data_IF_927681448608
#
_entry.id   IF_927681448608
#
_cell.length_a   1.000
_cell.length_b   1.000
_cell.length_c   1.000
_cell.angle_alpha   90.00
_cell.angle_beta   90.00
_cell.angle_gamma   90.00
#
_symmetry.space_group_name_H-M   'P 1'
#
loop_
_entity.id
_entity.type
_entity.pdbx_description
1 polymer ?
#
# COMPACT_ATOMS: atom_id res chain seq x y z
N UNK A 1 17.24 -21.16 4.82
CA UNK A 1 16.65 -21.38 4.95
C UNK A 1 16.13 -22.00 6.67
N UNK A 2 16.96 -22.35 7.41
CA UNK A 2 16.24 -22.83 9.04
C UNK A 2 16.02 -21.48 9.45
N UNK A 3 16.50 -20.29 9.28
CA UNK A 3 15.87 -18.91 9.75
C UNK A 3 14.59 -18.00 9.49
N UNK A 4 14.46 -18.53 8.14
CA UNK A 4 13.35 -18.69 7.75
C UNK A 4 12.24 -19.15 8.09
N UNK A 5 12.16 -20.29 8.36
CA UNK A 5 11.03 -21.54 8.88
C UNK A 5 10.70 -20.91 10.51
N UNK A 6 11.78 -20.48 11.35
CA UNK A 6 11.96 -20.42 12.66
C UNK A 6 11.46 -18.59 12.86
N UNK A 7 11.20 -17.82 11.81
CA UNK A 7 10.63 -16.57 12.03
C UNK A 7 8.57 -17.09 11.58
N UNK A 8 8.46 -18.46 10.61
CA UNK A 8 7.02 -18.38 10.07
C UNK A 8 6.47 -18.88 11.06
N UNK A 9 7.13 -19.62 12.49
CA UNK A 9 6.81 -20.30 13.62
C UNK A 9 6.51 -19.64 14.72
N UNK A 10 7.68 -19.20 15.12
CA UNK A 10 7.55 -17.82 15.97
C UNK A 10 6.20 -16.83 16.02
N UNK A 11 6.06 -16.51 14.59
CA UNK A 11 4.62 -15.47 13.74
C UNK A 11 3.51 -16.31 14.01
N UNK A 12 3.68 -17.58 13.78
CA UNK A 12 2.29 -18.49 13.89
C UNK A 12 1.98 -18.19 15.98
N UNK A 13 2.71 -19.07 16.26
CA UNK A 13 2.81 -18.73 17.89
C UNK A 13 2.36 -17.79 18.79
N UNK A 14 2.90 -16.06 18.26
CA UNK A 14 2.20 -15.10 18.78
C UNK A 14 0.99 -15.19 18.18
N UNK A 15 0.74 -15.78 16.90
CA UNK A 15 -0.79 -15.53 16.77
C UNK A 15 -1.68 -16.33 17.76
N UNK A 16 -1.52 -17.21 17.91
CA UNK A 16 -2.32 -18.28 18.49
C UNK A 16 -2.14 -17.79 20.23
N UNK A 17 -1.85 -16.78 20.54
CA UNK A 17 -2.22 -16.64 21.96
C UNK A 17 -3.79 -15.70 22.28
N UNK A 18 -4.46 -16.63 23.54
CA UNK A 18 -5.96 -15.61 23.49
C UNK A 18 -5.42 -14.52 24.36
N UNK A 19 -5.72 -13.46 24.67
CA UNK A 19 -5.63 -12.58 25.35
C UNK A 19 -6.97 -12.92 26.74
N UNK A 20 -5.93 -12.28 28.15
CA UNK A 20 -6.74 -12.85 29.24
C UNK A 20 -8.02 -12.72 29.80
N UNK A 21 -8.48 -12.34 28.29
CA UNK A 21 -10.30 -12.33 28.95
C UNK A 21 -10.70 -13.08 27.52
N UNK A 22 -10.07 -14.42 27.20
CA UNK A 22 -10.41 -15.37 26.34
C UNK A 22 -11.09 -15.10 24.92
N UNK A 23 -10.82 -13.60 24.54
CA UNK A 23 -11.54 -13.28 23.06
C UNK A 23 -10.28 -13.36 21.79
N UNK A 24 -10.36 -13.58 20.96
CA UNK A 24 -9.58 -13.90 19.91
C UNK A 24 -8.69 -13.21 19.59
N UNK A 25 -7.43 -12.74 19.71
CA UNK A 25 -6.20 -11.66 19.50
C UNK A 25 -6.63 -11.15 18.42
N UNK A 26 -7.26 -9.93 17.95
CA UNK A 26 -7.04 -9.12 16.28
C UNK A 26 -5.79 -9.63 15.50
N UNK A 27 -6.03 -10.29 14.16
CA UNK A 27 -4.96 -10.72 13.36
C UNK A 27 -4.22 -9.58 12.69
N UNK A 28 -3.34 -8.54 12.92
CA UNK A 28 -3.43 -8.01 11.42
C UNK A 28 -3.32 -8.03 10.05
N UNK A 29 -3.45 -6.89 9.22
CA UNK A 29 -3.14 -7.64 7.79
C UNK A 29 -1.25 -7.25 7.58
N UNK A 30 -0.95 -7.90 6.65
CA UNK A 30 0.39 -7.90 6.71
C UNK A 30 1.94 -6.76 6.29
N UNK A 31 1.02 -5.75 6.96
CA UNK A 31 1.56 -4.55 7.36
C UNK A 31 3.31 -4.92 7.43
N UNK A 32 3.51 -5.41 8.06
CA UNK A 32 5.11 -5.88 8.41
C UNK A 32 5.67 -6.79 7.93
N UNK A 33 4.92 -7.54 6.50
CA UNK A 33 5.83 -8.38 5.66
C UNK A 33 6.83 -7.69 4.97
N UNK A 34 7.66 -8.97 5.19
CA UNK A 34 9.10 -8.11 4.21
C UNK A 34 8.99 -7.68 2.46
N UNK A 35 10.16 -6.84 2.62
CA UNK A 35 10.55 -5.60 1.68
C UNK A 35 10.37 -6.57 0.22
N UNK A 36 9.54 -6.89 -0.49
CA UNK A 36 9.47 -7.38 -2.04
C UNK A 36 10.05 -6.59 -3.31
N UNK A 37 10.49 -7.25 -4.42
CA UNK A 37 10.80 -6.49 -5.76
C UNK A 37 9.87 -5.83 -6.36
N UNK A 38 8.28 -6.06 -6.19
CA UNK A 38 7.25 -5.49 -6.75
C UNK A 38 6.33 -4.97 -6.21
N UNK A 39 5.76 -3.83 -6.28
CA UNK A 39 4.84 -3.92 -5.71
C UNK A 39 3.31 -3.04 -7.01
N UNK A 40 2.18 -3.26 -6.54
CA UNK A 40 0.80 -2.29 -7.13
C UNK A 40 0.62 -1.44 -6.13
N UNK A 41 0.15 -0.03 -6.11
CA UNK A 41 -0.56 0.57 -5.17
C UNK A 41 -1.62 1.06 -5.99
N UNK A 42 -2.65 0.53 -5.62
CA UNK A 42 -4.14 0.99 -6.80
C UNK A 42 -4.87 1.72 -4.78
N UNK A 43 -5.00 3.03 -5.68
CA UNK A 43 -6.27 3.82 -4.93
C UNK A 43 -7.57 3.79 -5.97
N UNK A 44 -8.62 3.90 -5.15
CA UNK A 44 -9.87 3.85 -5.81
C UNK A 44 -10.97 4.86 -5.03
N UNK A 45 -12.01 5.61 -6.15
CA UNK A 45 -12.75 5.70 -5.06
C UNK A 45 -13.88 4.67 -5.13
N UNK A 46 -15.21 4.85 -4.29
CA UNK A 46 -15.86 3.74 -3.79
C UNK A 46 -17.72 4.77 -4.60
N UNK A 47 -18.18 4.07 -6.08
CA UNK A 47 -19.66 4.38 -5.72
C UNK A 47 -20.10 4.32 -5.28
N UNK A 48 -20.96 5.25 -5.27
CA UNK A 48 -22.47 5.94 -4.39
C UNK A 48 -23.10 4.13 -4.06
N UNK A 49 -24.14 3.99 -3.35
CA UNK A 49 -25.05 3.18 -3.41
C UNK A 49 -24.86 1.61 -2.56
N UNK A 50 -25.67 1.07 -2.49
CA UNK A 50 -25.58 -0.30 -1.33
C UNK A 50 -25.28 -1.17 -1.90
N UNK A 51 -25.35 -1.51 -3.21
CA UNK A 51 -24.55 -2.37 -4.19
C UNK A 51 -22.73 -2.10 -4.17
N UNK A 52 -22.34 -0.96 -3.83
CA UNK A 52 -20.92 -0.91 -4.34
C UNK A 52 -20.52 -0.95 -3.07
N UNK A 53 -21.29 -0.69 -1.43
CA UNK A 53 -21.11 -0.97 -0.40
C UNK A 53 -20.86 -2.69 -0.40
N UNK A 54 -21.86 -3.44 -0.74
CA UNK A 54 -22.10 -4.92 -0.78
C UNK A 54 -20.93 -5.34 -1.25
N UNK A 55 -20.30 -5.08 -2.55
CA UNK A 55 -19.19 -5.73 -3.24
C UNK A 55 -17.85 -5.08 -2.77
N UNK A 56 -17.88 -4.14 -2.08
CA UNK A 56 -16.26 -3.63 -1.47
C UNK A 56 -16.70 -4.96 -0.08
N UNK A 57 -17.35 -4.72 0.74
CA UNK A 57 -17.62 -5.60 1.86
C UNK A 57 -17.29 -7.32 2.08
N UNK A 58 -17.93 -7.96 0.57
CA UNK A 58 -17.71 -8.95 -0.08
C UNK A 58 -16.28 -9.41 -0.27
N UNK A 59 -15.39 -8.25 -1.34
CA UNK A 59 -13.92 -8.79 -1.07
C UNK A 59 -13.48 -8.24 0.01
N UNK A 60 -13.55 -7.41 1.08
CA UNK A 60 -13.02 -7.62 2.10
C UNK A 60 -13.21 -9.03 2.61
N UNK A 61 -14.07 -9.80 2.99
CA UNK A 61 -13.72 -11.03 3.35
C UNK A 61 -13.21 -12.38 2.55
N UNK A 62 -12.99 -11.83 1.21
CA UNK A 62 -12.22 -12.80 0.60
C UNK A 62 -11.13 -12.25 0.23
N UNK A 63 -10.55 -11.37 0.60
CA UNK A 63 -8.94 -10.66 0.15
C UNK A 63 -7.96 -11.94 0.59
N UNK A 64 -8.17 -12.41 1.75
CA UNK A 64 -7.29 -14.14 2.25
C UNK A 64 -7.15 -14.77 1.25
N UNK A 65 -8.76 -15.84 0.82
CA UNK A 65 -8.77 -16.04 -0.25
C UNK A 65 -8.12 -15.75 -1.32
N UNK A 66 -8.21 -14.71 -2.13
CA UNK A 66 -8.19 -14.24 -3.24
C UNK A 66 -6.41 -14.05 -3.31
N UNK A 67 -5.61 -13.92 -2.22
CA UNK A 67 -4.05 -13.77 -2.28
C UNK A 67 -3.57 -15.14 -2.02
N UNK A 68 -4.32 -16.54 -1.10
CA UNK A 68 -3.59 -17.39 -1.28
C UNK A 68 -4.22 -18.16 -2.60
N UNK A 69 -4.99 -17.93 -3.46
CA UNK A 69 -5.37 -18.82 -4.46
C UNK A 69 -4.34 -18.37 -5.64
N UNK A 70 -3.57 -17.10 -5.47
CA UNK A 70 -2.91 -16.55 -6.90
C UNK A 70 -1.39 -16.75 -6.53
N UNK A 71 -1.30 -16.98 -4.88
CA UNK A 71 0.12 -17.38 -4.31
C UNK A 71 0.17 -18.34 -4.66
N UNK A 72 -0.74 -19.45 -4.81
CA UNK A 72 -0.60 -20.47 -4.64
C UNK A 72 0.37 -21.43 -6.17
N UNK A 73 0.13 -20.19 -6.96
CA UNK A 73 1.23 -20.62 -8.54
C UNK A 73 2.65 -20.45 -8.10
N UNK A 74 3.06 -19.79 -7.24
CA UNK A 74 4.50 -19.65 -6.92
C UNK A 74 4.47 -19.56 -5.26
N UNK A 75 4.53 -20.08 -4.59
CA UNK A 75 5.13 -20.49 -3.03
C UNK A 75 6.47 -19.50 -2.10
N UNK A 76 6.98 -19.24 -3.09
CA UNK A 76 8.39 -18.26 -2.80
C UNK A 76 8.13 -16.85 -3.31
N UNK A 77 7.01 -16.70 -4.20
CA UNK A 77 6.71 -15.13 -4.41
C UNK A 77 6.52 -14.25 -3.27
N UNK A 78 6.31 -14.59 -2.31
CA UNK A 78 5.89 -13.82 -1.28
C UNK A 78 4.31 -12.72 -1.80
N UNK A 79 3.38 -13.05 -2.30
CA UNK A 79 2.66 -12.39 -2.37
C UNK A 79 1.66 -11.71 -1.17
N UNK A 80 1.74 -10.68 -1.17
CA UNK A 80 0.86 -10.06 -0.22
C UNK A 80 -0.38 -8.86 -0.55
N UNK A 81 -0.97 -8.59 0.26
CA UNK A 81 -1.86 -7.59 0.44
C UNK A 81 -2.74 -6.82 1.21
N UNK A 82 -2.60 -5.45 1.46
CA UNK A 82 -2.63 -4.71 2.58
C UNK A 82 -4.14 -3.81 1.98
N UNK A 83 -5.32 -3.98 2.76
CA UNK A 83 -6.59 -2.80 2.16
C UNK A 83 -6.47 -2.29 3.34
N UNK A 84 -6.80 -0.84 3.06
CA UNK A 84 -6.69 0.43 3.62
C UNK A 84 -8.19 1.37 3.19
N UNK A 85 -8.20 1.90 4.31
CA UNK A 85 -9.70 2.70 3.94
C UNK A 85 -10.08 4.36 3.92
N UNK A 86 -10.20 5.17 3.43
CA UNK A 86 -9.75 6.65 3.70
C UNK A 86 -11.22 6.88 4.88
N UNK A 87 -11.36 8.11 5.61
CA UNK A 87 -12.21 8.60 6.35
C UNK A 87 -13.58 8.37 5.99
N UNK A 88 -14.04 9.06 4.76
CA UNK A 88 -15.00 9.26 4.09
C UNK A 88 -15.95 8.00 3.91
N UNK A 89 -14.36 7.13 3.43
CA UNK A 89 -15.29 5.79 3.06
C UNK A 89 -15.58 4.68 4.23
N UNK A 90 -15.16 4.99 5.17
CA UNK A 90 -14.49 4.23 6.35
C UNK A 90 -16.45 4.45 6.61
N UNK A 91 -17.12 5.81 7.10
CA UNK A 91 -18.38 6.35 7.08
C UNK A 91 -19.47 5.31 6.42
N UNK A 92 -19.05 5.41 5.52
CA UNK A 92 -20.42 4.92 4.22
C UNK A 92 -20.00 3.64 3.81
N UNK A 93 -18.81 2.89 3.90
CA UNK A 93 -19.16 1.15 4.39
C UNK A 93 -19.37 0.98 5.47
N UNK A 94 -19.10 1.29 6.86
CA UNK A 94 -19.05 0.39 7.84
C UNK A 94 -19.64 1.04 9.26
N UNK A 95 -19.69 2.07 8.66
CA UNK A 95 -20.48 3.56 9.70
C UNK A 95 -19.77 3.50 11.53
N UNK A 96 -20.31 3.65 12.09
CA UNK A 96 -19.74 3.70 13.63
C UNK A 96 -19.71 2.54 14.11
N UNK A 97 -18.94 1.92 14.92
CA UNK A 97 -17.45 3.38 15.65
C UNK A 97 -16.00 3.22 14.34
N UNK A 98 -15.62 4.27 14.48
CA UNK A 98 -14.57 5.12 13.60
C UNK A 98 -13.20 4.81 14.13
N UNK A 99 -12.19 4.64 13.55
CA UNK A 99 -10.60 4.57 14.75
C UNK A 99 -10.62 6.21 14.69
N UNK A 100 -10.07 6.17 16.25
CA UNK A 100 -9.76 7.07 16.57
C UNK A 100 -9.06 8.63 16.09
N UNK A 101 -8.01 8.26 15.19
CA UNK A 101 -7.17 9.03 15.05
C UNK A 101 -7.20 9.39 13.12
N UNK A 102 -8.59 8.77 12.70
CA UNK A 102 -8.92 8.30 11.09
C UNK A 102 -9.57 10.15 10.83
N UNK A 103 -9.07 10.73 9.43
CA UNK A 103 -9.06 11.83 9.51
C UNK A 103 -8.75 12.16 7.84
N UNK A 104 -9.25 13.04 7.33
CA UNK A 104 -9.06 13.24 5.82
C UNK A 104 -7.25 13.55 5.92
N UNK A 105 -6.47 13.37 4.89
CA UNK A 105 -5.31 13.47 4.88
C UNK A 105 -5.04 15.09 4.92
N UNK A 106 -4.50 15.87 5.36
CA UNK A 106 -4.47 17.17 5.31
C UNK A 106 -3.51 17.93 4.38
N UNK A 107 -3.71 18.81 4.41
CA UNK A 107 -2.28 19.35 3.39
C UNK A 107 -1.04 20.10 4.10
N UNK A 108 0.29 19.99 3.86
CA UNK A 108 0.89 20.49 4.39
C UNK A 108 1.70 21.40 3.65
N UNK A 109 1.46 22.93 3.80
CA UNK A 109 1.79 23.95 3.19
C UNK A 109 3.20 24.57 3.73
N UNK A 110 4.22 24.45 3.35
CA UNK A 110 5.18 24.78 3.33
C UNK A 110 5.24 26.52 2.50
N UNK A 111 6.65 27.29 2.67
CA UNK A 111 6.62 28.25 1.50
C UNK A 111 7.24 28.04 0.20
N UNK A 112 8.06 26.97 0.11
CA UNK A 112 8.57 26.73 -1.67
C UNK A 112 7.54 25.56 -2.02
N UNK A 113 7.39 24.44 -1.08
CA UNK A 113 6.55 23.52 -1.69
C UNK A 113 5.23 23.02 -0.33
N UNK A 114 4.33 22.01 -0.58
CA UNK A 114 3.34 21.47 -0.20
C UNK A 114 2.98 19.52 -0.50
N UNK A 115 2.71 19.17 0.38
CA UNK A 115 2.03 18.35 0.77
C UNK A 115 0.56 18.27 0.14
N UNK A 116 0.32 17.92 -0.49
CA UNK A 116 -1.03 17.94 -1.59
C UNK A 116 -2.06 16.62 -1.15
N UNK A 117 -2.88 17.30 -0.77
CA UNK A 117 -3.96 16.29 -0.13
C UNK A 117 -5.03 15.80 -1.63
N UNK A 118 -5.33 14.59 -1.43
CA UNK A 118 -6.18 13.83 -2.55
C UNK A 118 -6.80 12.86 -2.65
N UNK A 119 -8.06 12.69 -2.85
CA UNK A 119 -9.21 12.35 -2.43
C UNK A 119 -8.49 10.51 -2.55
N UNK A 120 -9.50 9.43 -2.14
CA UNK A 120 -8.74 8.42 -2.12
C UNK A 120 -9.94 7.28 -0.82
N UNK A 121 -10.64 6.60 -1.52
CA UNK A 121 -11.50 5.31 -0.75
C UNK A 121 -11.32 4.13 0.15
N UNK A 122 -10.28 3.71 -1.13
CA UNK A 122 -9.77 2.66 -0.60
C UNK A 122 -8.37 2.23 -0.83
N UNK A 123 -7.26 1.85 -0.45
CA UNK A 123 -5.55 1.45 -0.87
C UNK A 123 -6.30 -0.20 -0.89
N UNK A 124 -5.47 -0.33 -2.20
CA UNK A 124 -4.57 -1.51 -2.26
C UNK A 124 -3.09 -1.64 -2.02
N UNK A 125 -2.48 -1.87 -1.07
CA UNK A 125 -0.68 -2.17 -1.18
C UNK A 125 -0.65 -3.88 -1.86
N UNK A 126 -0.62 -3.97 -2.76
CA UNK A 126 0.16 -5.34 -3.35
C UNK A 126 1.46 -5.40 -3.33
N UNK A 127 2.02 -6.40 -2.90
CA UNK A 127 3.17 -6.92 -3.14
C UNK A 127 3.83 -8.53 -3.21
N UNK A 128 5.10 -8.66 -4.17
CA UNK A 128 5.75 -9.76 -4.31
C UNK A 128 6.81 -9.70 -5.04
N UNK A 129 7.54 -11.17 -5.04
CA UNK A 129 9.00 -10.95 -6.09
C UNK A 129 8.55 -11.02 -7.27
N UNK A 130 7.20 -10.96 -7.77
CA UNK A 130 7.46 -11.13 -9.01
C UNK A 130 6.30 -9.98 -9.69
N UNK A 131 6.18 -8.96 -10.21
CA UNK A 131 5.18 -8.53 -10.69
C UNK A 131 4.20 -9.14 -11.20
N UNK A 132 4.20 -9.97 -11.63
CA UNK A 132 2.81 -11.05 -12.47
C UNK A 132 1.82 -11.61 -11.64
N UNK A 133 2.29 -11.74 -10.34
CA UNK A 133 1.70 -11.96 -9.12
C UNK A 133 0.71 -11.03 -8.78
N UNK A 134 1.13 -9.80 -8.38
CA UNK A 134 0.59 -8.64 -8.14
C UNK A 134 -0.48 -8.04 -9.54
N UNK A 135 -0.18 -8.02 -10.54
CA UNK A 135 -0.51 -7.67 -11.76
C UNK A 135 -2.27 -8.70 -11.80
N UNK A 136 -1.77 -10.03 -11.00
CA UNK A 136 -3.13 -10.99 -11.46
C UNK A 136 -3.87 -10.91 -10.37
N UNK A 137 -3.38 -10.52 -9.07
CA UNK A 137 -3.99 -10.29 -7.86
C UNK A 137 -4.85 -8.71 -7.93
N UNK A 138 -4.01 -7.84 -8.37
CA UNK A 138 -4.83 -6.42 -8.84
C UNK A 138 -6.13 -6.60 -9.58
N UNK A 139 -6.04 -7.93 -10.79
CA UNK A 139 -6.72 -7.73 -12.19
C UNK A 139 -8.20 -8.25 -11.17
N UNK A 140 -7.58 -9.55 -10.44
CA UNK A 140 -8.93 -10.65 -9.86
C UNK A 140 -9.77 -9.24 -8.79
N UNK A 141 -8.66 -8.47 -8.43
CA UNK A 141 -9.83 -7.60 -7.28
C UNK A 141 -10.35 -6.21 -7.81
N UNK A 142 -10.04 -5.69 -9.23
CA UNK A 142 -10.86 -5.01 -9.45
C UNK A 142 -12.13 -5.60 -10.67
N UNK A 143 -11.80 -6.89 -10.93
CA UNK A 143 -12.78 -7.44 -11.61
C UNK A 143 -13.90 -8.10 -11.04
N UNK A 144 -13.65 -8.27 -9.37
CA UNK A 144 -14.52 -7.95 -8.34
C UNK A 144 -15.27 -7.18 -8.15
N UNK A 145 -14.92 -6.14 -8.00
CA UNK A 145 -15.67 -4.82 -7.99
C UNK A 145 -16.05 -4.11 -8.74
N UNK A 146 -15.32 -4.56 -10.26
CA UNK A 146 -16.00 -3.97 -11.33
C UNK A 146 -16.52 -2.48 -11.24
N UNK A 147 -17.71 -1.88 -11.68
CA UNK A 147 -18.74 -0.66 -11.25
C UNK A 147 -18.49 -0.45 -9.86
N UNK A 148 -18.17 -0.94 -8.66
CA UNK A 148 -18.71 -0.74 -7.58
C UNK A 148 -17.36 0.30 -6.76
N UNK A 149 -15.90 0.09 -7.90
CA UNK A 149 -14.79 1.63 -7.98
C UNK A 149 -14.81 2.12 -9.08
N UNK A 150 -13.88 3.17 -8.80
CA UNK A 150 -13.16 4.14 -9.98
C UNK A 150 -12.13 4.49 -9.86
N UNK A 151 -11.17 3.49 -10.52
CA UNK A 151 -9.11 3.70 -10.04
C UNK A 151 -9.22 5.55 -10.35
N UNK A 152 -8.35 5.81 -8.91
CA UNK A 152 -7.69 7.45 -8.96
C UNK A 152 -6.49 7.23 -9.50
N UNK A 153 -5.55 6.74 -9.27
CA UNK A 153 -4.00 6.48 -9.22
C UNK A 153 -3.73 4.84 -9.25
N UNK A 154 -3.04 4.60 -10.31
CA UNK A 154 -2.10 3.00 -9.85
C UNK A 154 -0.79 3.24 -10.36
N UNK A 155 0.04 2.82 -9.60
CA UNK A 155 1.53 2.86 -9.71
C UNK A 155 1.79 1.45 -9.28
N UNK A 156 2.99 1.09 -10.58
CA UNK A 156 3.90 -0.59 -10.44
C UNK A 156 5.29 0.16 -10.25
N UNK A 157 5.13 -0.41 -9.26
CA UNK A 157 6.54 0.06 -8.34
C UNK A 157 7.40 -0.91 -8.59
N UNK A 158 9.14 -0.79 -8.27
CA UNK A 158 10.00 -2.19 -8.43
C UNK A 158 11.19 -1.52 -7.80
N UNK A 159 11.84 -2.46 -7.17
CA UNK A 159 12.91 -2.59 -6.65
C UNK A 159 13.98 -2.43 -7.52
N UNK A 160 14.66 -1.31 -7.04
CA UNK A 160 15.58 -0.69 -8.13
C UNK A 160 17.46 -0.71 -7.45
N UNK A 161 18.39 -1.21 -8.45
CA UNK A 161 19.54 -2.14 -7.84
C UNK A 161 19.60 -2.31 -6.06
N UNK A 162 20.68 -2.34 -5.50
CA UNK A 162 20.81 -2.66 -4.52
C UNK A 162 19.92 -1.43 -3.04
N UNK A 163 18.32 -1.84 -3.16
CA UNK A 163 17.02 -1.09 -2.64
C UNK A 163 17.70 0.75 -2.25
N UNK A 164 18.13 0.99 -3.30
CA UNK A 164 18.17 2.00 -4.06
C UNK A 164 17.01 2.99 -4.23
N UNK A 165 17.13 4.24 -3.90
CA UNK A 165 15.62 5.35 -5.17
C UNK A 165 16.49 5.83 -6.22
N UNK A 166 15.64 6.41 -7.28
CA UNK A 166 16.05 6.72 -8.50
C UNK A 166 17.12 8.01 -8.06
N UNK A 167 17.47 8.39 -6.89
CA UNK A 167 18.51 9.89 -6.41
C UNK A 167 19.98 8.90 -6.48
N UNK A 168 19.38 7.50 -6.14
CA UNK A 168 20.86 6.33 -6.04
C UNK A 168 21.43 6.51 -4.50
N UNK A 169 20.73 6.92 -3.67
CA UNK A 169 20.56 6.52 -1.82
C UNK A 169 20.25 5.15 -1.90
N UNK A 170 20.71 4.53 -0.38
CA UNK A 170 19.62 3.50 0.02
C UNK A 170 18.84 3.80 0.58
N UNK A 171 17.31 3.23 0.60
CA UNK A 171 15.83 3.25 0.85
C UNK A 171 15.90 2.16 2.50
N UNK A 172 14.84 2.58 3.29
CA UNK A 172 14.41 2.25 4.48
C UNK A 172 15.23 1.29 5.25
N UNK A 173 16.87 2.07 5.15
CA UNK A 173 17.96 1.80 6.18
C UNK A 173 17.68 1.55 7.91
N UNK A 174 16.60 2.59 8.13
CA UNK A 174 15.89 3.21 9.44
C UNK A 174 14.41 2.34 9.66
N UNK A 175 14.68 1.68 8.89
CA UNK A 175 12.80 0.53 9.61
C UNK A 175 13.04 -0.35 10.56
N UNK A 176 12.40 -0.09 11.13
CA UNK A 176 12.64 -0.88 12.29
C UNK A 176 11.85 -2.81 11.84
N UNK A 177 12.36 -3.16 12.51
CA UNK A 177 12.38 -4.61 12.46
C UNK A 177 11.68 -5.21 13.68
N UNK A 178 11.08 -6.70 13.52
CA UNK A 178 10.91 -7.82 14.09
C UNK A 178 9.60 -7.14 14.83
N UNK A 179 9.82 -7.14 16.77
CA UNK A 179 8.80 -6.28 17.38
C UNK A 179 8.76 -5.27 17.21
N UNK A 180 9.96 -4.33 17.36
CA UNK A 180 9.63 -2.87 16.74
C UNK A 180 8.53 -2.38 15.28
N UNK A 181 9.07 -3.01 14.76
CA UNK A 181 7.91 -3.06 13.36
C UNK A 181 6.60 -3.33 13.87
N UNK A 182 6.21 -3.83 14.74
CA UNK A 182 4.60 -4.04 14.97
C UNK A 182 4.37 -2.53 15.97
N UNK A 183 5.50 -2.61 17.15
CA UNK A 183 5.06 -1.71 18.00
C UNK A 183 5.01 -0.23 17.16
N UNK A 184 5.84 -0.26 16.13
CA UNK A 184 5.92 1.34 15.67
C UNK A 184 4.50 1.26 14.37
N UNK A 185 3.75 0.19 14.03
CA UNK A 185 2.76 0.45 12.95
C UNK A 185 1.18 -0.31 13.39
N UNK A 186 1.07 -1.32 14.50
CA UNK A 186 -0.02 -2.26 14.72
C UNK A 186 -0.14 -1.13 16.11
N UNK A 187 -1.98 -0.37 16.32
CA UNK A 187 -2.72 -0.16 16.67
C UNK A 187 -3.11 -1.31 17.98
N UNK A 188 -2.57 -0.97 19.44
CA UNK A 188 -3.28 -1.65 20.41
C UNK A 188 -3.90 -0.77 21.49
N UNK A 189 -3.70 -0.97 22.56
CA UNK A 189 -3.86 -0.62 23.65
C UNK A 189 -4.94 1.12 23.47
N UNK A 190 -4.25 1.53 22.96
CA UNK A 190 -4.72 3.38 22.58
C UNK A 190 -5.96 3.36 21.87
N UNK A 191 -6.18 2.18 20.77
CA UNK A 191 -7.42 2.23 20.66
C UNK A 191 -7.94 0.55 20.05
N UNK A 192 -8.82 0.37 21.84
CA UNK A 192 -8.89 -1.47 21.46
C UNK A 192 -9.94 -1.66 20.75
N UNK A 193 -10.73 -1.19 20.17
CA UNK A 193 -11.80 -1.15 19.45
C UNK A 193 -11.33 -1.34 17.60
N UNK A 194 -10.40 -0.69 17.46
CA UNK A 194 -9.28 -1.00 16.37
C UNK A 194 -8.02 -2.09 16.50
N UNK A 195 -7.63 -2.44 17.72
CA UNK A 195 -6.66 -3.00 18.21
C UNK A 195 -6.39 -4.09 16.61
N UNK A 196 -5.19 -4.19 16.69
CA UNK A 196 -4.54 -4.73 15.22
C UNK A 196 -4.49 -4.10 14.16
N UNK A 197 -5.15 -2.68 13.72
CA UNK A 197 -4.98 -2.17 12.72
C UNK A 197 -3.71 -1.52 12.57
N UNK A 198 -3.98 -0.39 11.77
CA UNK A 198 -2.89 0.47 11.14
C UNK A 198 -3.16 1.29 10.62
N UNK A 199 -2.14 2.85 10.55
CA UNK A 199 -2.67 4.29 9.80
C UNK A 199 -1.91 3.90 8.71
N UNK A 200 -1.95 4.80 7.56
CA UNK A 200 -1.08 4.36 6.24
C UNK A 200 -1.37 5.69 5.32
N UNK A 201 -0.43 6.06 5.35
CA UNK A 201 -0.04 7.84 4.77
C UNK A 201 0.59 7.37 3.21
N UNK A 202 -0.18 7.54 1.84
CA UNK A 202 0.67 7.45 0.62
C UNK A 202 0.61 8.96 -0.40
N UNK A 203 1.43 8.94 -0.82
CA UNK A 203 2.37 9.71 -1.53
C UNK A 203 2.58 9.31 -2.64
N UNK A 204 2.68 9.79 -3.95
CA UNK A 204 3.17 9.80 -5.02
C UNK A 204 4.23 10.88 -5.57
N UNK A 205 5.52 11.02 -5.47
CA UNK A 205 6.53 11.69 -5.48
C UNK A 205 7.21 12.02 -6.81
N UNK A 206 6.93 12.93 -8.03
CA UNK A 206 7.66 13.14 -8.77
C UNK A 206 9.05 13.85 -9.30
N UNK A 207 10.49 13.18 -9.97
CA UNK A 207 11.26 13.26 -9.78
C UNK A 207 12.27 14.24 -11.04
N UNK A 208 12.39 15.59 -10.52
CA UNK A 208 13.78 16.22 -11.49
C UNK A 208 14.78 15.28 -11.28
N UNK A 209 15.40 14.41 -12.16
CA UNK A 209 16.49 13.42 -12.32
C UNK A 209 17.60 14.98 -12.99
N UNK A 210 17.43 15.08 -14.09
CA UNK A 210 18.12 16.34 -14.41
C UNK A 210 18.96 16.98 -13.81
N UNK A 211 18.02 17.51 -12.67
CA UNK A 211 18.62 18.93 -11.63
C UNK A 211 19.32 18.11 -10.87
N UNK A 212 18.63 16.78 -10.37
CA UNK A 212 19.68 16.27 -9.59
C UNK A 212 20.98 15.53 -9.37
N UNK A 213 21.16 15.29 -10.63
CA UNK A 213 22.01 14.69 -11.28
C UNK A 213 23.13 15.80 -11.78
N UNK A 214 22.50 17.10 -11.91
CA UNK A 214 23.60 18.24 -12.30
C UNK A 214 24.14 18.83 -11.08
N UNK A 215 24.12 18.34 -9.38
CA UNK A 215 24.50 18.47 -8.45
C UNK A 215 25.92 17.25 -8.36
N UNK A 216 26.84 18.12 -7.41
CA UNK A 216 27.97 16.79 -6.77
C UNK A 216 27.48 16.04 -6.12
N UNK A 217 28.46 15.08 -6.10
CA UNK A 217 28.02 13.84 -5.00
C UNK A 217 28.47 14.58 -3.72
N UNK A 218 28.85 15.21 -3.09
CA UNK A 218 29.06 15.79 -1.47
C UNK A 218 28.14 16.63 -1.53
N UNK A 219 27.42 17.34 -2.72
CA UNK A 219 26.18 18.38 -2.34
C UNK A 219 24.84 17.53 -2.22
N UNK A 220 24.46 16.07 -3.25
CA UNK A 220 23.67 15.54 -3.12
C UNK A 220 23.59 14.69 -1.68
N UNK A 221 24.90 14.57 -0.88
CA UNK A 221 25.30 13.45 -0.11
C UNK A 221 24.76 14.53 1.54
N UNK A 222 24.66 15.78 1.51
CA UNK A 222 24.56 16.72 2.05
C UNK A 222 22.91 17.61 2.10
N UNK A 223 22.50 16.72 1.38
CA UNK A 223 21.00 16.72 1.28
C UNK A 223 20.55 15.65 1.57
N UNK A 224 20.75 14.65 1.81
CA UNK A 224 20.08 13.56 2.01
C UNK A 224 20.09 13.20 3.23
N UNK A 225 21.83 13.93 3.71
CA UNK A 225 22.70 13.27 5.17
C UNK A 225 23.01 12.10 5.48
N UNK A 226 23.47 11.30 4.37
CA UNK A 226 24.27 10.23 4.44
C UNK A 226 25.18 9.92 3.13
N UNK A 227 26.03 9.18 3.16
CA UNK A 227 27.22 8.92 1.84
C UNK A 227 26.17 8.33 0.80
N UNK A 228 26.81 8.79 -0.52
CA UNK A 228 25.68 8.01 -1.25
C UNK A 228 25.94 6.63 -1.89
N UNK A 229 27.80 5.83 -1.83
CA UNK A 229 28.05 4.94 -1.99
C UNK A 229 27.73 3.94 -0.80
N UNK A 230 28.57 4.06 0.25
CA UNK A 230 28.59 3.37 1.73
C UNK A 230 27.36 3.76 2.46
N UNK A 231 26.78 4.62 2.55
CA UNK A 231 24.84 4.73 3.39
C UNK A 231 25.44 4.67 4.52
N UNK A 232 26.84 5.80 4.98
CA UNK A 232 27.17 5.92 6.34
C UNK A 232 26.39 7.25 6.56
N UNK A 233 26.06 7.75 7.95
CA UNK A 233 25.19 9.03 8.52
C UNK A 233 26.28 9.80 8.69
N UNK A 234 26.54 11.20 7.99
CA UNK A 234 27.29 11.94 7.60
C UNK A 234 27.25 12.39 9.72
N UNK A 235 28.29 12.74 10.37
CA UNK A 235 28.68 13.24 11.27
C UNK A 235 27.35 14.73 11.61
N UNK A 236 27.09 14.75 12.87
CA UNK A 236 25.98 15.84 13.53
C UNK A 236 27.19 17.18 12.87
N UNK A 237 28.85 17.11 13.36
CA UNK A 237 29.08 17.94 13.07
C UNK A 237 28.93 18.89 11.54
N UNK A 238 28.86 18.26 10.40
CA UNK A 238 28.80 18.58 9.36
C UNK A 238 27.73 18.48 8.34
N UNK A 239 26.59 17.80 8.77
CA UNK A 239 25.24 17.25 8.43
C UNK A 239 24.61 18.53 8.42
N UNK A 240 23.59 18.84 7.37
CA UNK A 240 23.00 20.48 7.39
C UNK A 240 21.86 19.76 8.15
N UNK A 241 21.23 20.79 9.26
CA UNK A 241 19.96 20.89 9.73
C UNK A 241 18.45 20.44 8.76
N UNK A 242 18.66 20.84 7.59
CA UNK A 242 17.84 20.86 6.67
C UNK A 242 18.10 19.59 5.93
N UNK A 243 18.87 18.51 6.14
CA UNK A 243 19.26 17.17 5.82
C UNK A 243 17.78 16.38 5.87
N UNK A 244 17.87 15.68 4.72
CA UNK A 244 16.44 14.52 4.71
C UNK A 244 16.04 14.10 5.98
N UNK A 245 16.90 13.37 5.79
CA UNK A 245 17.16 12.61 7.45
C UNK A 245 17.52 13.08 8.82
N UNK A 246 17.80 14.43 9.11
CA UNK A 246 17.31 15.10 10.11
C UNK A 246 15.87 16.08 10.49
N UNK A 247 15.55 15.69 9.15
CA UNK A 247 14.37 16.36 9.54
C UNK A 247 13.37 14.86 9.31
N UNK A 248 13.31 13.83 8.51
CA UNK A 248 12.40 12.60 8.50
C UNK A 248 12.62 11.87 10.13
N UNK A 249 13.76 12.22 11.18
CA UNK A 249 13.94 11.96 12.30
C UNK A 249 12.43 12.25 13.20
N UNK A 250 11.86 11.75 14.36
CA UNK A 250 11.12 12.17 14.83
C UNK A 250 11.32 12.01 16.66
N UNK A 251 11.50 12.78 17.51
CA UNK A 251 12.10 12.48 18.65
C UNK A 251 10.90 13.37 19.38
N UNK A 252 10.09 12.77 20.20
CA UNK A 252 8.92 13.07 20.77
C UNK A 252 9.47 12.42 22.74
N UNK A 253 9.72 13.67 23.44
CA UNK A 253 9.74 13.13 25.38
C UNK A 253 10.77 12.50 25.35
N UNK A 254 11.78 12.61 24.16
CA UNK A 254 13.45 11.94 24.29
C UNK A 254 13.41 10.93 23.89
N UNK A 255 12.37 10.02 22.98
CA UNK A 255 12.32 8.74 22.48
C UNK A 255 12.21 8.77 20.90
N UNK A 256 12.52 8.34 20.18
CA UNK A 256 12.49 8.13 18.31
C UNK A 256 11.14 7.65 18.02
N UNK A 257 10.11 8.17 17.68
CA UNK A 257 9.09 7.45 17.05
C UNK A 257 9.54 7.22 15.75
N UNK A 258 8.99 5.55 15.27
CA UNK A 258 9.54 5.15 14.15
C UNK A 258 8.37 4.96 13.06
N UNK A 259 8.96 4.99 12.26
CA UNK A 259 7.23 4.50 11.39
C UNK A 259 8.27 3.62 10.33
N UNK A 260 7.41 2.34 9.78
CA UNK A 260 7.43 1.22 8.58
C UNK A 260 7.14 1.80 7.03
N UNK A 261 8.36 1.96 6.30
CA UNK A 261 8.42 2.25 5.03
C UNK A 261 8.38 1.62 4.37
N UNK A 262 7.31 1.30 3.06
CA UNK A 262 7.77 0.47 1.94
C UNK A 262 8.11 1.37 0.53
N UNK A 263 8.42 2.55 0.85
CA UNK A 263 8.68 3.02 -0.76
C UNK A 263 9.12 2.44 -1.99
N UNK A 264 9.00 2.65 -2.92
CA UNK A 264 9.02 2.14 -4.52
C UNK A 264 9.23 3.11 -5.43
N UNK A 265 10.69 3.31 -6.24
CA UNK A 265 11.06 3.69 -7.22
C UNK A 265 9.72 3.36 -8.12
N UNK A 266 9.00 4.09 -9.35
CA UNK A 266 8.45 3.76 -10.47
C UNK A 266 8.80 4.94 -11.50
N UNK A 267 8.69 4.76 -12.69
CA UNK A 267 8.85 5.67 -14.00
C UNK A 267 8.13 5.23 -15.16
N UNK A 268 8.18 5.50 -16.29
CA UNK A 268 8.26 5.66 -17.58
C UNK A 268 9.38 6.04 -18.48
N UNK A 269 10.30 5.62 -18.63
CA UNK A 269 11.71 6.04 -19.41
C UNK A 269 11.23 7.00 -20.60
N UNK A 270 10.59 6.69 -21.41
CA UNK A 270 9.93 7.13 -22.58
C UNK A 270 8.96 8.42 -22.40
N UNK A 271 8.44 8.57 -21.48
CA UNK A 271 8.21 9.52 -20.68
C UNK A 271 9.01 10.86 -19.96
N UNK A 272 9.69 10.21 -19.59
CA UNK A 272 10.95 11.04 -18.86
C UNK A 272 10.13 11.40 -17.28
N UNK A 273 9.21 10.32 -17.08
CA UNK A 273 8.47 10.43 -15.74
C UNK A 273 9.11 9.38 -14.87
N UNK A 274 9.97 9.91 -13.62
CA UNK A 274 10.43 9.38 -12.51
C UNK A 274 9.73 9.49 -11.56
N UNK A 275 9.91 8.79 -10.49
CA UNK A 275 9.04 9.16 -9.31
C UNK A 275 9.61 8.10 -7.94
N UNK A 276 9.40 7.88 -6.65
CA UNK A 276 9.13 7.16 -5.84
C UNK A 276 7.54 7.16 -5.12
N UNK A 277 6.87 6.67 -5.10
CA UNK A 277 5.87 5.78 -4.09
C UNK A 277 5.91 5.82 -2.86
N UNK A 278 5.74 6.75 -2.00
CA UNK A 278 6.00 6.90 -0.57
C UNK A 278 4.87 6.02 -0.06
N UNK A 279 5.11 4.94 0.77
CA UNK A 279 3.72 4.35 1.76
C UNK A 279 4.19 4.15 2.78
N UNK A 280 4.10 4.77 3.98
CA UNK A 280 4.68 5.02 5.32
C UNK A 280 3.23 4.18 6.04
N UNK A 281 3.85 3.25 7.12
CA UNK A 281 2.31 2.54 8.40
C UNK A 281 3.04 3.17 9.59
N UNK A 282 2.26 3.60 10.22
CA UNK A 282 2.25 3.74 11.78
C UNK A 282 0.96 3.54 12.75
N UNK A 283 1.48 3.48 14.05
CA UNK A 283 0.54 3.21 15.03
C UNK A 283 -0.63 4.73 14.91
N UNK A 284 -0.24 5.55 14.59
CA UNK A 284 -0.87 6.88 14.60
C UNK A 284 -0.32 7.63 13.23
N UNK A 285 -0.95 8.34 13.17
CA UNK A 285 -1.05 8.85 11.50
C UNK A 285 -0.09 10.21 12.06
N UNK A 286 -0.25 10.69 13.17
CA UNK A 286 0.85 12.13 13.81
C UNK A 286 2.10 11.85 13.62
N UNK A 287 2.44 10.43 13.82
CA UNK A 287 3.92 9.97 13.37
C UNK A 287 4.70 11.11 12.04
N UNK A 288 3.86 10.02 10.69
CA UNK A 288 4.19 10.31 9.73
C UNK A 288 3.65 12.36 9.42
N UNK A 289 2.48 12.42 10.11
CA UNK A 289 2.39 13.89 9.55
C UNK A 289 3.19 14.87 9.80
N UNK A 290 3.84 14.33 11.34
CA UNK A 290 4.36 15.40 11.52
C UNK A 290 5.80 15.71 11.45
N UNK A 291 6.56 14.23 10.61
CA UNK A 291 7.50 14.36 9.59
C UNK A 291 7.28 14.86 8.68
N UNK A 292 6.18 14.45 7.50
CA UNK A 292 5.86 15.58 6.60
C UNK A 292 5.94 17.29 7.07
N UNK A 293 5.19 17.74 8.30
CA UNK A 293 5.45 18.86 8.93
C UNK A 293 7.29 19.36 8.31
N UNK A 294 8.08 18.80 9.99
CA UNK A 294 9.31 18.82 9.59
C UNK A 294 9.65 19.11 8.09
N UNK A 295 9.58 17.71 7.03
CA UNK A 295 9.99 17.99 5.80
C UNK A 295 9.40 19.40 4.81
N UNK A 296 8.24 19.83 4.75
CA UNK A 296 7.55 20.73 3.87
C UNK A 296 7.67 22.21 4.77
N UNK A 297 7.13 22.54 5.70
CA UNK A 297 7.72 23.77 6.68
C UNK A 297 9.13 23.83 7.10
N UNK A 298 9.96 22.85 7.57
CA UNK A 298 11.21 23.22 8.26
C UNK A 298 10.95 22.93 9.60
N UNK A 299 11.89 23.00 10.39
CA UNK A 299 12.58 22.91 11.62
C UNK A 299 13.57 23.77 12.00
N UNK A 300 13.54 24.95 12.19
CA UNK A 300 12.49 25.72 12.70
C UNK A 300 11.76 26.01 11.21
N UNK A 301 10.76 26.63 10.82
CA UNK A 301 10.12 26.89 9.85
C UNK A 301 10.98 27.74 9.03
N UNK A 302 10.67 27.65 7.86
CA UNK A 302 11.75 27.32 6.75
C UNK A 302 13.21 26.65 6.28
N UNK A 303 13.46 26.50 7.45
CA UNK A 303 14.12 25.26 7.30
C UNK A 303 14.14 24.14 6.85
N UNK A 304 13.16 23.74 5.71
CA UNK A 304 12.79 22.26 4.88
C UNK A 304 13.33 21.66 4.11
N UNK A 305 12.92 20.01 4.00
CA UNK A 305 14.01 19.05 3.40
C UNK A 305 14.28 19.76 1.97
N UNK A 306 15.85 19.50 1.84
CA UNK A 306 15.95 20.17 0.69
C UNK A 306 16.01 19.13 -0.65
N UNK A 307 16.01 17.73 -0.03
CA UNK A 307 15.74 17.01 -1.35
C UNK A 307 14.04 17.42 -1.96
N UNK A 308 13.37 18.20 -1.62
CA UNK A 308 11.72 18.04 -1.86
C UNK A 308 12.11 20.00 -2.65
N UNK A 309 13.28 20.10 -3.62
CA UNK A 309 13.94 20.77 -4.46
C UNK A 309 13.65 20.09 -6.02
N UNK A 310 13.99 18.91 -5.46
CA UNK A 310 14.28 17.63 -6.61
C UNK A 310 12.83 16.88 -6.78
N UNK A 311 12.25 16.86 -5.61
CA UNK A 311 10.78 15.73 -5.31
C UNK A 311 9.60 16.41 -5.12
N UNK A 312 8.67 16.70 -5.99
CA UNK A 312 7.11 17.23 -5.77
C UNK A 312 6.43 16.28 -5.31
N UNK A 313 5.66 15.99 -4.30
CA UNK A 313 4.14 15.31 -4.23
C UNK A 313 3.08 16.15 -4.57
N UNK A 314 2.84 14.86 -5.79
CA UNK A 314 1.51 14.89 -6.35
C UNK A 314 0.20 14.43 -6.23
N UNK A 315 0.37 13.54 -4.79
CA UNK A 315 -1.27 12.83 -4.15
C UNK A 315 -0.37 13.16 -2.91
N UNK A 316 -1.54 12.86 -1.78
CA UNK A 316 -1.37 12.87 -0.78
C UNK A 316 -2.74 11.83 0.30
N UNK A 317 -2.99 10.87 0.49
CA UNK A 317 -4.31 10.54 1.41
C UNK A 317 -3.59 9.37 2.52
N UNK A 318 -4.59 9.95 3.46
CA UNK A 318 -4.75 9.04 4.72
C UNK A 318 -5.20 7.92 4.85
N UNK A 319 -5.27 6.53 5.01
CA UNK A 319 -6.24 5.62 5.33
C UNK A 319 -5.77 5.09 6.67
N UNK A 320 -7.32 4.18 6.88
CA UNK A 320 -6.93 2.65 8.08
C UNK A 320 -6.81 1.82 7.24
N UNK A 321 -5.76 0.86 8.42
CA UNK A 321 -5.79 -0.31 7.43
C UNK A 321 -6.14 -1.13 8.80
N UNK A 322 -7.82 -1.63 8.82
CA UNK A 322 -8.22 -2.51 9.65
C UNK A 322 -7.52 -3.56 10.06
N UNK A 323 -8.04 -4.94 11.12
CA UNK A 323 -6.99 -6.08 11.05
C UNK A 323 -7.98 -6.95 10.08
N UNK A 324 -7.28 -7.89 9.62
CA UNK A 324 -7.65 -9.09 8.97
C UNK A 324 -8.67 -9.80 9.57
N UNK A 325 -9.07 -9.90 10.95
CA UNK A 325 -10.26 -10.64 11.85
C UNK A 325 -11.08 -8.95 11.31
N UNK A 326 -11.27 -8.00 11.54
CA UNK A 326 -12.06 -7.32 11.08
C UNK A 326 -12.67 -7.64 9.90
N UNK A 327 -12.08 -7.55 8.85
CA UNK A 327 -12.33 -7.34 7.25
C UNK A 327 -12.85 -8.68 7.61
N UNK A 328 -12.47 -9.89 8.11
CA UNK A 328 -13.56 -11.41 7.83
C UNK A 328 -14.84 -11.10 8.46
N UNK A 329 -15.23 -10.37 9.48
CA UNK A 329 -15.98 -10.28 10.14
C UNK A 329 -16.84 -9.32 9.81
N UNK A 330 -16.61 -8.27 8.72
CA UNK A 330 -17.60 -7.39 7.76
C UNK A 330 -18.37 -7.87 7.20
N UNK A 331 -18.15 -9.58 6.89
CA UNK A 331 -19.41 -10.16 5.68
C UNK A 331 -20.56 -10.79 6.59
N UNK A 332 -19.86 -10.93 7.86
CA UNK A 332 -21.03 -12.29 8.98
C UNK A 332 -21.88 -11.00 9.41
N UNK A 333 -22.05 -10.04 9.01
CA UNK A 333 -23.20 -8.91 9.42
C UNK A 333 -24.70 -9.00 8.49
N UNK A 334 -23.90 -9.37 7.15
CA UNK A 334 -25.06 -8.85 6.31
C UNK A 334 -26.04 -10.05 6.73
N UNK A 335 -27.41 -9.98 6.98
CA UNK A 335 -28.53 -10.89 7.19
C UNK A 335 -28.88 -11.34 5.34
N UNK A 336 -28.50 -12.59 5.29
CA UNK A 336 -28.88 -13.82 4.00
C UNK A 336 -29.66 -12.92 3.54
N UNK A 337 -29.63 -12.41 2.01
CA UNK A 337 -30.68 -11.61 1.23
C UNK A 337 -31.46 -12.87 0.92
N UNK A 338 -33.28 -12.68 1.11
CA UNK A 338 -34.33 -13.52 1.34
C UNK A 338 -33.96 -13.77 -0.25
N UNK A 339 -33.58 -15.12 -0.93
CA UNK A 339 -33.95 -15.75 -1.77
C UNK A 339 -35.66 -15.26 -2.55
N UNK A 340 -35.26 -14.98 -3.84
CA UNK A 340 -37.06 -14.29 -4.14
C UNK A 340 -37.33 -15.45 -4.44
N UNK A 341 -38.11 -15.39 -3.71
CA UNK A 341 -39.34 -16.55 -3.82
C UNK A 341 -40.34 -16.86 -4.54
N UNK A 342 -39.43 -18.38 -5.12
CA UNK A 342 -39.48 -19.50 -6.20
C UNK A 342 -41.04 -19.60 -6.39
N UNK A 343 -41.80 -18.96 -6.84
CA UNK A 343 -43.70 -19.17 -7.43
C UNK A 343 -43.60 -20.73 -7.97
N UNK A 344 -44.43 -21.30 -7.26
CA UNK A 344 -44.58 -22.42 -7.59
C UNK A 344 -45.31 -22.54 -8.87
N UNK A 345 -44.81 -23.25 -9.98
CA UNK A 345 -45.16 -23.84 -11.32
C UNK A 345 -46.02 -22.52 -11.95
N UNK A 346 -45.00 -22.54 -13.84
CA UNK A 346 -45.40 -22.75 -14.75
C UNK A 346 -44.76 -23.24 -15.67
N UNK A 347 -45.87 -24.13 -16.04
CA UNK A 347 -44.67 -25.26 -17.27
C UNK A 347 -44.76 -24.68 -18.38
N UNK A 348 -43.73 -24.74 -19.00
CA UNK A 348 -43.71 -24.18 -20.36
C UNK A 348 -42.91 -25.25 -21.28
N UNK A 349 -43.50 -25.51 -22.63
CA UNK A 349 -43.08 -27.00 -23.36
C UNK A 349 -41.20 -26.82 -23.56
N UNK A 350 -41.15 -27.64 -24.07
CA UNK A 350 -39.58 -27.94 -24.32
C UNK A 350 -39.42 -27.50 -25.59
N UNK A 351 -38.00 -26.80 -25.39
CA UNK A 351 -37.45 -25.49 -26.56
C UNK A 351 -36.29 -27.03 -27.68
N UNK A 352 -36.56 -26.50 -28.73
CA UNK A 352 -35.89 -27.18 -29.84
C UNK A 352 -33.95 -27.11 -29.53
N UNK A 353 -33.18 -28.43 -29.16
CA UNK A 353 -31.89 -27.87 -29.10
C UNK A 353 -31.04 -27.26 -30.23
N UNK A 354 -30.11 -26.36 -30.37
CA UNK A 354 -29.07 -25.80 -31.20
C UNK A 354 -28.34 -26.34 -32.00
N UNK A 355 -28.08 -26.68 -32.97
CA UNK A 355 -27.03 -27.09 -34.12
C UNK A 355 -25.87 -27.04 -33.08
N UNK A 356 -24.90 -28.36 -33.26
CA UNK A 356 -23.54 -28.23 -32.80
C UNK A 356 -22.70 -27.54 -33.31
N UNK A 357 -22.09 -26.60 -32.54
CA UNK A 357 -20.73 -25.92 -33.00
C UNK A 357 -19.41 -27.31 -33.24
N UNK A 358 -18.71 -26.88 -34.30
CA UNK A 358 -17.80 -27.72 -34.38
C UNK A 358 -16.69 -26.89 -33.36
N UNK A 359 -15.99 -27.97 -33.00
CA UNK A 359 -14.59 -27.51 -31.69
C UNK A 359 -13.33 -26.51 -32.73
N UNK A 360 -13.65 -25.94 -33.80
CA UNK A 360 -12.56 -25.48 -34.46
C UNK A 360 -12.00 -24.05 -33.71
N UNK A 361 -10.91 -24.26 -32.91
CA UNK A 361 -10.18 -22.94 -32.72
C UNK A 361 -9.49 -22.58 -33.55
N UNK A 362 -10.30 -21.32 -34.68
CA UNK A 362 -9.41 -20.54 -35.65
C UNK A 362 -8.14 -20.25 -36.00
N UNK A 363 -7.57 -20.51 -35.54
CA UNK A 363 -5.70 -20.51 -35.52
C UNK A 363 -5.37 -20.81 -37.10
N UNK A 364 -5.36 -19.44 -37.75
CA UNK A 364 -4.92 -19.36 -39.04
C UNK A 364 -3.54 -19.75 -39.58
N UNK A 365 -3.40 -20.83 -40.47
CA UNK A 365 -2.02 -21.10 -40.52
C UNK A 365 -1.27 -19.86 -41.09
N UNK A 366 0.34 -19.53 -40.61
CA UNK A 366 0.78 -18.58 -41.56
C UNK A 366 1.83 -19.33 -42.01
N UNK A 367 1.39 -20.13 -43.20
CA UNK A 367 2.50 -20.39 -44.28
C UNK A 367 2.09 -19.39 -45.58
N UNK A 368 3.51 -18.50 -45.64
CA UNK A 368 3.47 -17.79 -46.81
C UNK A 368 3.78 -18.76 -48.37
N UNK A 369 3.07 -18.71 -49.31
CA UNK A 369 3.22 -19.34 -50.29
C UNK A 369 4.41 -18.32 -50.97
N UNK A 370 5.46 -18.79 -51.18
CA UNK A 370 6.12 -17.91 -52.54
C UNK A 370 6.33 -19.00 -53.40
N UNK A 371 5.57 -17.93 -54.69
CA UNK A 371 5.68 -18.24 -56.24
C UNK A 371 5.89 -17.06 -57.06
N UNK A 372 7.40 -17.01 -57.63
CA UNK A 372 7.04 -16.68 -59.03
C UNK A 372 6.84 -15.05 -59.77
N UNK A 373 7.32 -14.28 -60.06
CA UNK A 373 7.90 -14.05 -61.44
C UNK A 373 8.79 -12.64 -60.91
#
# INVERSE_FOLDING_TARGET
>A
MLKLESCRNEFRDVMTRRDPEGMPRAIPQPVVAPLTRAAIFLVAAVAPGAESRSAVRSVCGDLGALVRAVGFRDADGDLSCVMGFGSDAWDRLFGPPRPAELHSFREVAGRPHRAVSTPGDILFHIRAERMDLCFELATQIVTRLGSAISPIDEVHGFRYFDNRDLFGFVDGTENPTDEAALDATIVGDEDPTFAGGSYVIVQKYLHDLGGWNALSTETQERIIGRTKLSDIELDDAVKPTSAHNALTTIVEDGEQLEILRDNMPFGEAAKGEFGTYFIGYARSPHRIEQMLVNMFVGRPPGNYDRLLDFSRAVTGTLFFVPSATFLESVTADEPAAEAPGVSPFSQSAPATPPPARDGSLGIGSLKGDADHE
#
